data_IF_497054468041
#
_entry.id   IF_497054468041
#
_cell.length_a   1.000
_cell.length_b   1.000
_cell.length_c   1.000
_cell.angle_alpha   90.00
_cell.angle_beta   90.00
_cell.angle_gamma   90.00
#
_symmetry.space_group_name_H-M   'P 1'
#
loop_
_entity.id
_entity.type
_entity.pdbx_description
1 polymer ?
#
# COMPACT_ATOMS: atom_id res chain seq x y z
N UNK A 1 -12.04 10.24 -17.03
CA UNK A 1 -13.26 11.11 -16.28
C UNK A 1 -14.43 10.19 -15.28
N UNK A 2 -14.65 9.21 -16.65
CA UNK A 2 -15.54 8.31 -16.16
C UNK A 2 -16.13 7.39 -15.12
N UNK A 3 -14.72 6.89 -14.73
CA UNK A 3 -14.52 5.75 -13.65
C UNK A 3 -14.75 6.42 -12.32
N UNK A 4 -13.88 7.47 -12.12
CA UNK A 4 -13.51 8.00 -10.79
C UNK A 4 -15.29 8.61 -10.59
N UNK A 5 -15.84 9.35 -11.44
CA UNK A 5 -17.14 10.22 -11.40
C UNK A 5 -17.90 9.28 -10.94
N UNK A 6 -18.09 8.10 -11.51
CA UNK A 6 -19.22 6.68 -11.28
C UNK A 6 -18.79 6.46 -9.76
N UNK A 7 -17.87 5.83 -9.56
CA UNK A 7 -17.43 5.71 -8.05
C UNK A 7 -17.90 6.52 -7.39
N UNK A 8 -17.36 7.51 -7.16
CA UNK A 8 -18.06 8.86 -6.51
C UNK A 8 -19.61 8.79 -6.21
N UNK A 9 -20.53 8.70 -6.88
CA UNK A 9 -21.64 8.85 -7.79
C UNK A 9 -22.08 7.22 -6.66
N UNK A 10 -21.28 6.51 -6.46
CA UNK A 10 -21.80 5.07 -5.96
C UNK A 10 -21.50 5.20 -4.59
N UNK A 11 -20.73 5.92 -4.36
CA UNK A 11 -20.71 5.92 -2.64
C UNK A 11 -21.09 7.14 -2.08
N UNK A 12 -21.66 7.65 -3.00
CA UNK A 12 -22.79 8.71 -2.34
C UNK A 12 -24.25 7.99 -2.08
N UNK A 13 -24.26 7.46 -3.46
CA UNK A 13 -25.89 6.50 -3.17
C UNK A 13 -25.89 5.43 -2.09
N UNK A 14 -24.49 4.59 -1.30
CA UNK A 14 -24.26 4.47 -0.37
C UNK A 14 -24.38 5.50 1.09
N UNK A 15 -24.43 6.18 0.77
CA UNK A 15 -24.22 7.54 1.88
C UNK A 15 -23.19 7.41 2.83
N UNK A 16 -21.53 7.17 1.90
CA UNK A 16 -19.83 7.28 1.94
C UNK A 16 -19.53 8.21 1.26
N UNK A 17 -18.75 9.07 2.40
CA UNK A 17 -18.17 10.12 2.12
C UNK A 17 -16.88 10.15 1.91
N UNK A 18 -16.11 10.44 0.75
CA UNK A 18 -14.50 10.88 0.69
C UNK A 18 -13.97 11.52 1.14
N UNK A 19 -12.82 11.55 2.43
CA UNK A 19 -12.12 12.55 2.82
C UNK A 19 -11.07 13.41 1.22
N UNK A 20 -11.45 14.55 0.88
CA UNK A 20 -10.50 14.88 -0.12
C UNK A 20 -8.97 14.41 -0.04
N UNK A 21 -8.44 14.90 1.22
CA UNK A 21 -7.20 15.30 2.07
C UNK A 21 -6.44 13.95 2.20
N UNK A 22 -6.70 12.92 2.18
CA UNK A 22 -6.49 11.25 2.11
C UNK A 22 -6.88 10.76 0.19
N UNK A 23 -6.93 11.95 -0.71
CA UNK A 23 -6.87 10.72 -2.03
C UNK A 23 -6.06 11.76 -2.79
N UNK A 24 -5.52 11.14 -3.78
CA UNK A 24 -4.89 11.66 -5.16
C UNK A 24 -5.53 11.36 -6.26
N UNK A 25 -5.68 12.17 -6.80
CA UNK A 25 -6.36 12.01 -8.23
C UNK A 25 -5.85 12.59 -9.38
N UNK A 26 -5.59 11.94 -10.35
CA UNK A 26 -4.90 12.35 -11.69
C UNK A 26 -3.80 12.47 -11.71
N UNK A 27 -2.90 11.27 -10.59
CA UNK A 27 -0.98 11.26 -10.67
C UNK A 27 -0.61 10.22 -11.29
N UNK A 28 0.70 10.53 -11.59
CA UNK A 28 1.64 9.61 -12.10
C UNK A 28 1.86 8.66 -11.89
N UNK A 29 2.28 8.82 -10.19
CA UNK A 29 2.48 7.66 -9.29
C UNK A 29 1.79 7.74 -8.39
N UNK A 30 1.36 6.69 -7.39
CA UNK A 30 0.62 6.94 -6.05
C UNK A 30 0.87 5.47 -5.28
N UNK A 31 0.73 5.91 -4.25
CA UNK A 31 1.20 5.12 -2.95
C UNK A 31 -0.55 4.09 -2.47
N UNK A 32 -0.32 3.08 -2.98
CA UNK A 32 -1.33 1.84 -2.85
C UNK A 32 -1.00 0.51 -1.66
N UNK A 33 -1.61 0.12 -0.38
CA UNK A 33 -0.99 -1.06 -0.02
C UNK A 33 0.31 -1.16 0.01
N UNK A 34 1.34 -0.02 0.58
CA UNK A 34 2.32 0.10 0.49
C UNK A 34 3.30 -0.47 -0.74
N UNK A 35 3.08 -0.57 -1.80
CA UNK A 35 3.57 -0.10 -3.48
C UNK A 35 3.26 0.83 -3.76
N UNK A 36 4.07 1.37 -4.76
CA UNK A 36 4.28 2.48 -5.52
C UNK A 36 3.64 2.08 -6.80
N UNK A 37 2.84 2.37 -7.70
CA UNK A 37 2.40 2.36 -8.51
C UNK A 37 2.19 3.40 -9.56
N UNK A 38 3.48 3.58 -11.06
CA UNK A 38 3.36 4.74 -11.78
C UNK A 38 3.73 3.82 -13.36
N UNK A 39 3.99 4.30 -13.91
CA UNK A 39 3.83 3.88 -15.06
C UNK A 39 4.79 3.14 -15.59
N UNK A 40 5.82 2.96 -15.17
CA UNK A 40 6.45 2.20 -15.12
C UNK A 40 6.48 0.24 -14.56
N UNK A 41 5.53 0.35 -13.70
CA UNK A 41 4.96 -0.89 -12.98
C UNK A 41 4.40 -0.70 -11.48
N UNK A 42 4.61 -1.87 -11.23
CA UNK A 42 4.01 -2.19 -9.40
C UNK A 42 5.39 -2.07 -8.41
N UNK A 43 6.21 -1.21 -8.22
CA UNK A 43 6.98 -1.42 -6.96
C UNK A 43 7.09 -1.70 -5.63
N UNK A 44 7.49 -2.15 -4.90
CA UNK A 44 7.87 -2.35 -3.37
C UNK A 44 7.84 -0.91 -2.91
N UNK A 45 7.62 -0.02 -1.84
CA UNK A 45 8.01 1.09 -1.07
C UNK A 45 9.25 0.60 -0.51
N UNK A 46 10.21 1.81 -0.78
CA UNK A 46 11.95 1.62 -0.25
C UNK A 46 11.85 1.72 1.02
N UNK A 47 10.82 2.23 2.10
CA UNK A 47 11.28 1.69 3.58
C UNK A 47 10.90 0.22 3.38
N UNK A 48 9.83 -0.34 3.08
CA UNK A 48 9.44 -2.15 3.03
C UNK A 48 11.09 -2.57 3.01
N UNK A 49 11.82 -2.39 2.03
CA UNK A 49 13.40 -2.68 1.22
C UNK A 49 13.92 -2.08 2.29
N UNK A 50 14.06 -1.53 3.06
CA UNK A 50 15.13 -0.95 4.07
C UNK A 50 14.95 -1.91 5.67
N UNK A 51 13.76 -2.02 6.01
CA UNK A 51 13.08 -3.20 6.86
C UNK A 51 13.78 -4.60 6.43
N UNK A 52 13.74 -4.94 5.28
CA UNK A 52 14.13 -5.87 4.78
C UNK A 52 15.78 -6.30 4.80
N UNK A 53 16.17 -5.12 4.47
CA UNK A 53 17.41 -5.41 4.49
C UNK A 53 18.61 -5.19 5.68
N UNK A 54 17.77 -3.99 6.48
CA UNK A 54 18.60 -3.57 8.44
C UNK A 54 17.87 -5.15 9.11
N UNK A 55 17.31 -6.09 8.52
CA UNK A 55 16.79 -6.98 9.41
C UNK A 55 17.84 -7.69 10.27
N UNK A 56 18.18 -7.60 11.49
CA UNK A 56 19.04 -8.78 12.28
C UNK A 56 18.71 -10.40 11.75
N UNK A 57 20.18 -11.15 11.83
CA UNK A 57 20.12 -12.30 11.60
C UNK A 57 19.30 -13.16 12.30
N UNK A 58 18.01 -13.60 12.25
CA UNK A 58 17.21 -14.30 12.78
C UNK A 58 18.38 -15.78 13.80
N UNK A 59 18.62 -15.18 14.86
CA UNK A 59 19.18 -16.67 15.48
C UNK A 59 18.36 -17.79 16.37
N UNK A 60 16.99 -17.42 15.97
CA UNK A 60 15.71 -18.12 16.76
C UNK A 60 14.91 -18.65 15.27
N UNK A 61 14.17 -20.25 15.77
CA UNK A 61 13.01 -20.80 14.85
C UNK A 61 11.96 -19.55 14.72
N UNK A 62 11.65 -18.91 16.27
CA UNK A 62 10.58 -17.58 16.16
C UNK A 62 10.58 -16.86 15.13
N UNK A 63 12.06 -16.01 15.59
CA UNK A 63 12.36 -14.84 14.90
C UNK A 63 12.21 -15.07 12.94
N UNK A 64 12.55 -16.05 12.79
CA UNK A 64 12.75 -16.75 11.33
C UNK A 64 11.25 -16.98 10.87
N UNK A 65 10.70 -17.54 11.57
CA UNK A 65 9.13 -17.11 11.15
C UNK A 65 8.50 -16.00 10.88
N UNK A 66 8.46 -15.11 12.20
CA UNK A 66 7.89 -14.06 11.69
C UNK A 66 8.66 -13.41 11.01
N UNK A 67 10.13 -13.17 10.78
CA UNK A 67 10.76 -12.59 9.08
C UNK A 67 9.91 -13.39 7.50
N UNK A 68 9.54 -14.02 7.70
CA UNK A 68 8.85 -14.91 6.51
C UNK A 68 7.72 -14.63 6.69
N UNK A 69 6.77 -14.24 7.70
CA UNK A 69 5.43 -13.46 7.94
C UNK A 69 5.53 -12.07 7.14
N UNK A 70 6.41 -11.54 7.97
CA UNK A 70 6.45 -9.80 7.82
C UNK A 70 6.01 -9.51 6.13
N UNK A 71 7.69 -9.80 5.61
CA UNK A 71 7.41 -9.20 4.25
C UNK A 71 6.49 -9.51 3.15
N UNK A 72 5.89 -10.53 3.64
CA UNK A 72 4.07 -10.88 2.69
C UNK A 72 2.54 -9.79 3.65
N UNK A 73 3.28 -9.33 5.01
CA UNK A 73 2.04 -9.12 5.73
C UNK A 73 1.70 -7.96 5.51
N UNK A 74 0.47 -7.52 4.82
CA UNK A 74 0.36 -6.20 4.39
C UNK A 74 0.49 -5.00 5.97
N UNK A 75 1.63 -4.05 6.09
CA UNK A 75 1.75 -3.64 6.85
C UNK A 75 0.72 -2.65 7.44
N UNK A 76 0.60 -2.77 8.51
CA UNK A 76 0.06 -1.99 9.68
C UNK A 76 -0.94 -1.02 9.11
N UNK A 77 -2.54 -0.91 9.28
CA UNK A 77 -3.51 0.34 9.03
C UNK A 77 -3.25 1.19 10.27
#
# INVERSE_FOLDING_TARGET
MKDVKWVLDLLRANNLYVKIKKYEFFTNSTHFLGFIIDAKGIMPEPLKLELIRDWPDSKDLTSCKSFLGQPIGFGSL
#
